data_IF_545883740401
#
_entry.id   IF_545883740401
#
_cell.length_a   1.000
_cell.length_b   1.000
_cell.length_c   1.000
_cell.angle_alpha   90.00
_cell.angle_beta   90.00
_cell.angle_gamma   90.00
#
_symmetry.space_group_name_H-M   'P 1'
#
loop_
_entity.id
_entity.type
_entity.pdbx_description
1 polymer ?
#
# COMPACT_ATOMS: atom_id res chain seq x y z
N UNK A 1 -0.32 -5.23 8.74
CA UNK A 1 0.18 -5.74 7.88
C UNK A 1 -0.53 -5.67 6.72
N UNK A 2 -1.84 -5.96 6.39
CA UNK A 2 -2.74 -5.71 5.29
C UNK A 2 -2.46 -4.56 4.29
N UNK A 3 -2.52 -3.50 4.81
CA UNK A 3 -2.30 -2.19 4.09
C UNK A 3 -0.98 -1.86 4.07
N UNK A 4 -0.19 -2.72 4.15
CA UNK A 4 1.24 -2.86 3.35
C UNK A 4 1.40 -3.18 2.28
N UNK A 5 0.64 -4.98 2.66
CA UNK A 5 0.79 -5.82 1.33
C UNK A 5 -0.04 -5.63 0.33
N UNK A 6 -0.87 -4.71 0.66
CA UNK A 6 -1.99 -3.94 -0.49
C UNK A 6 -0.69 -3.45 -1.38
N UNK A 7 -0.37 -2.62 -1.18
CA UNK A 7 0.68 -1.84 -1.91
C UNK A 7 1.80 -2.63 -2.93
N UNK A 8 2.47 -3.98 -2.65
CA UNK A 8 3.15 -4.58 -3.05
C UNK A 8 2.68 -4.75 -4.17
N UNK A 9 1.72 -5.46 -5.08
CA UNK A 9 1.30 -5.71 -6.44
C UNK A 9 1.57 -4.05 -7.09
N UNK A 10 0.40 -3.17 -6.45
CA UNK A 10 0.70 -1.76 -7.40
C UNK A 10 2.28 -1.12 -7.67
N UNK A 11 3.15 -1.32 -6.33
CA UNK A 11 4.27 -0.90 -6.34
C UNK A 11 5.31 -1.92 -7.40
N UNK A 12 4.77 -3.29 -7.74
CA UNK A 12 5.71 -3.98 -8.63
C UNK A 12 5.16 -3.26 -9.98
N UNK A 13 3.63 -3.25 -9.71
CA UNK A 13 3.15 -3.09 -11.35
C UNK A 13 3.80 -1.52 -11.71
N UNK A 14 4.15 -0.61 -11.21
CA UNK A 14 4.65 0.54 -11.29
C UNK A 14 5.62 0.47 -11.23
N UNK A 15 6.80 -0.05 -11.02
CA UNK A 15 8.08 -0.05 -11.49
C UNK A 15 8.40 -1.46 -12.51
N UNK A 16 7.73 -2.06 -13.07
CA UNK A 16 7.61 -2.72 -14.32
C UNK A 16 7.23 -1.87 -15.52
N UNK A 17 6.43 -0.95 -15.09
CA UNK A 17 5.96 0.22 -16.33
C UNK A 17 7.01 1.00 -16.32
N UNK A 18 7.59 1.49 -15.62
CA UNK A 18 8.45 2.79 -15.60
C UNK A 18 10.29 2.09 -15.85
N UNK A 19 9.98 0.81 -15.85
CA UNK A 19 11.65 -0.17 -15.82
C UNK A 19 12.39 0.72 -14.45
N UNK A 20 12.24 1.30 -13.45
CA UNK A 20 12.46 1.24 -12.01
C UNK A 20 13.46 -0.41 -11.92
N UNK A 21 14.58 0.13 -11.29
CA UNK A 21 14.93 -0.81 -10.25
C UNK A 21 14.73 -1.01 -9.18
N UNK A 22 14.56 -2.30 -8.24
CA UNK A 22 13.97 -3.15 -7.63
C UNK A 22 14.84 -2.86 -6.22
N UNK A 23 14.17 -2.96 -4.92
CA UNK A 23 15.10 -3.27 -3.78
C UNK A 23 16.64 -3.73 -4.04
N UNK A 24 16.62 -4.91 -4.29
CA UNK A 24 17.72 -6.27 -4.54
C UNK A 24 18.47 -5.35 -5.87
N UNK A 25 18.38 -4.33 -6.54
CA UNK A 25 19.04 -3.85 -7.54
C UNK A 25 18.59 -3.65 -9.15
N UNK A 26 17.93 -5.14 -8.78
CA UNK A 26 17.82 -5.56 -10.54
C UNK A 26 16.22 -4.57 -11.10
N UNK A 27 15.76 -5.77 -11.87
CA UNK A 27 15.06 -5.47 -12.88
C UNK A 27 13.65 -6.34 -12.10
N UNK A 28 11.90 -5.91 -12.27
CA UNK A 28 11.25 -6.59 -11.93
C UNK A 28 11.04 -7.73 -12.78
N UNK A 29 10.70 -8.84 -11.73
CA UNK A 29 10.79 -9.99 -12.55
C UNK A 29 9.20 -10.88 -12.66
N UNK A 30 8.88 -11.74 -13.85
CA UNK A 30 7.64 -12.15 -13.70
C UNK A 30 7.45 -13.04 -12.40
N UNK A 31 8.60 -13.83 -11.86
CA UNK A 31 7.83 -14.37 -10.72
C UNK A 31 7.18 -13.35 -9.57
N UNK A 32 8.17 -12.19 -9.35
CA UNK A 32 7.91 -11.03 -8.76
C UNK A 32 6.88 -10.26 -8.65
N UNK A 33 6.68 -10.07 -10.22
CA UNK A 33 4.81 -9.61 -10.30
C UNK A 33 4.11 -10.51 -10.08
N UNK A 34 4.14 -12.01 -10.87
CA UNK A 34 3.39 -13.09 -10.34
C UNK A 34 2.49 -13.37 -8.79
N UNK A 35 3.82 -13.26 -7.43
CA UNK A 35 3.81 -13.24 -6.51
C UNK A 35 3.23 -12.27 -5.61
N UNK A 36 3.77 -10.85 -6.63
CA UNK A 36 2.88 -9.74 -5.80
C UNK A 36 1.44 -9.54 -6.60
N UNK A 37 1.05 -10.01 -7.34
CA UNK A 37 -0.48 -10.48 -7.55
C UNK A 37 -1.29 -11.48 -7.13
N UNK A 38 -0.35 -12.43 -6.97
CA UNK A 38 -1.04 -13.33 -5.69
C UNK A 38 -1.37 -12.70 -4.25
N UNK A 39 -0.85 -11.99 -3.96
CA UNK A 39 -0.61 -11.49 -2.66
C UNK A 39 -1.86 -10.49 -3.05
N UNK A 40 -2.71 -9.79 -3.80
CA UNK A 40 -3.22 -8.64 -3.93
C UNK A 40 -4.57 -9.98 -3.97
N UNK A 41 -4.58 -10.77 -5.31
CA UNK A 41 -5.47 -11.20 -5.00
C UNK A 41 -6.28 -11.81 -3.16
N UNK A 42 -5.26 -12.74 -2.66
CA UNK A 42 -5.39 -13.44 -1.87
C UNK A 42 -5.92 -12.59 -0.58
N UNK A 43 -5.42 -11.16 -0.80
CA UNK A 43 -6.08 -9.63 0.40
C UNK A 43 -7.13 -9.35 -0.03
N UNK A 44 -7.80 -9.51 -1.20
CA UNK A 44 -9.32 -9.06 -1.83
C UNK A 44 -10.25 -10.31 -1.41
N UNK A 45 -9.96 -11.18 -1.22
CA UNK A 45 -10.42 -12.88 -1.49
C UNK A 45 -10.80 -13.32 0.15
N UNK A 46 -9.80 -12.63 0.70
CA UNK A 46 -10.00 -13.23 2.43
C UNK A 46 -9.41 -12.57 3.51
N UNK A 47 -9.14 -10.96 3.15
CA UNK A 47 -9.02 -10.61 3.92
C UNK A 47 -9.79 -9.48 5.07
N UNK A 48 -10.81 -9.31 4.45
CA UNK A 48 -12.02 -9.15 5.15
C UNK A 48 -12.88 -10.39 6.07
N UNK A 49 -12.65 -11.97 6.40
CA UNK A 49 -13.10 -13.09 6.33
C UNK A 49 -11.75 -12.96 7.71
N UNK A 50 -10.48 -12.71 7.03
CA UNK A 50 -9.26 -13.26 8.35
C UNK A 50 -9.33 -11.62 9.47
N UNK A 51 -10.21 -10.75 9.07
CA UNK A 51 -10.06 -9.71 10.40
C UNK A 51 -11.25 -10.26 10.95
N UNK A 52 -12.30 -10.84 10.56
CA UNK A 52 -13.57 -11.07 11.04
C UNK A 52 -13.39 -12.59 12.24
N UNK A 53 -12.48 -13.10 11.04
CA UNK A 53 -12.27 -14.30 12.34
C UNK A 53 -11.11 -13.64 13.70
N UNK A 54 -10.44 -13.49 13.69
CA UNK A 54 -9.47 -12.46 14.49
C UNK A 54 -9.92 -11.66 15.27
N UNK A 55 -10.95 -11.09 15.11
CA UNK A 55 -11.93 -10.47 16.24
C UNK A 55 -12.53 -11.69 16.24
N UNK A 56 -12.84 -12.43 16.18
CA UNK A 56 -13.61 -13.64 17.01
C UNK A 56 -12.81 -14.37 17.95
N UNK A 57 -11.18 -14.34 17.73
CA UNK A 57 -10.35 -15.48 18.29
C UNK A 57 -10.48 -16.58 17.49
N UNK A 58 -10.90 -16.61 16.36
CA UNK A 58 -10.44 -18.11 15.28
C UNK A 58 -9.07 -17.42 14.40
N UNK A 59 -8.88 -18.95 14.54
CA UNK A 59 -7.42 -19.18 13.30
C UNK A 59 -8.41 -20.03 12.74
N UNK A 60 -8.69 -19.75 10.99
CA UNK A 60 -9.21 -20.05 9.83
C UNK A 60 -8.72 -20.17 8.82
N UNK A 61 -8.96 -21.09 7.69
CA UNK A 61 -8.11 -20.84 6.20
C UNK A 61 -7.63 -19.44 5.71
N UNK A 62 -9.26 -18.97 6.43
CA UNK A 62 -8.21 -17.35 6.10
C UNK A 62 -7.36 -16.52 6.03
N UNK A 63 -7.20 -16.27 7.55
CA UNK A 63 -5.71 -16.19 8.39
C UNK A 63 -4.98 -16.56 8.12
N UNK A 64 -4.98 -17.90 8.09
CA UNK A 64 -3.66 -19.13 7.21
C UNK A 64 -2.81 -18.47 5.75
N UNK A 65 -3.91 -18.03 5.29
CA UNK A 65 -3.86 -17.53 3.86
C UNK A 65 -3.17 -15.82 3.77
N UNK A 66 -4.17 -14.89 4.28
CA UNK A 66 -3.72 -13.47 5.01
C UNK A 66 -2.15 -13.74 5.37
N UNK A 67 -1.77 -14.52 6.56
CA UNK A 67 -0.42 -14.40 7.00
C UNK A 67 0.85 -15.09 6.04
N UNK A 68 0.48 -15.70 5.21
CA UNK A 68 1.20 -16.05 3.58
C UNK A 68 1.59 -15.03 3.30
N UNK A 69 0.04 -14.69 2.89
CA UNK A 69 0.16 -12.92 1.97
C UNK A 69 0.97 -12.32 2.60
N UNK A 70 0.97 -11.51 3.49
CA UNK A 70 1.59 -10.95 4.42
C UNK A 70 3.15 -11.01 4.54
N UNK A 71 3.73 -11.56 4.73
CA UNK A 71 5.04 -12.38 5.05
C UNK A 71 5.61 -12.64 4.19
N UNK A 72 5.17 -13.83 3.22
CA UNK A 72 6.17 -14.74 1.79
C UNK A 72 5.79 -13.73 0.83
N UNK A 73 4.50 -13.68 0.06
CA UNK A 73 4.10 -13.00 -1.11
C UNK A 73 4.34 -11.56 -0.71
N UNK A 74 4.07 -10.51 0.38
CA UNK A 74 4.67 -9.21 0.44
C UNK A 74 6.06 -9.48 0.12
N UNK A 75 6.77 -9.91 1.31
CA UNK A 75 7.91 -9.81 1.37
C UNK A 75 8.71 -10.36 -0.11
N UNK A 76 8.61 -11.47 -0.69
CA UNK A 76 9.71 -11.37 -1.93
C UNK A 76 8.83 -10.81 -3.35
N UNK A 77 7.60 -10.33 -3.18
CA UNK A 77 7.19 -9.62 -4.14
C UNK A 77 7.77 -8.16 -3.97
N UNK A 78 7.44 -7.35 -3.02
CA UNK A 78 8.19 -5.94 -2.08
C UNK A 78 9.85 -6.05 -2.93
N UNK A 79 10.75 -7.15 -2.40
CA UNK A 79 11.89 -7.32 -2.46
C UNK A 79 12.49 -6.85 -3.98
N UNK A 80 11.78 -7.98 -4.43
CA UNK A 80 11.79 -8.27 -5.95
C UNK A 80 10.80 -7.65 -7.05
N UNK A 81 10.47 -6.70 -6.54
CA UNK A 81 9.34 -6.00 -7.65
C UNK A 81 9.42 -4.80 -7.38
N UNK A 82 10.24 -3.99 -6.04
CA UNK A 82 9.85 -2.70 -5.85
C UNK A 82 9.35 -1.81 -5.07
N UNK A 83 9.60 -0.34 -4.92
CA UNK A 83 8.04 0.50 -4.64
C UNK A 83 8.56 1.58 -5.46
N UNK A 84 6.89 1.77 -5.22
CA UNK A 84 6.70 3.32 -6.11
C UNK A 84 6.17 4.35 -5.37
N UNK A 85 5.06 4.98 -5.81
CA UNK A 85 4.52 6.29 -5.23
C UNK A 85 3.48 5.95 -3.71
N UNK A 86 3.29 4.68 -3.34
CA UNK A 86 2.69 3.84 -2.32
C UNK A 86 3.60 4.32 -0.98
N UNK A 87 5.06 4.44 -1.55
CA UNK A 87 6.07 4.74 -0.33
C UNK A 87 6.38 5.96 -0.44
N UNK A 88 6.68 6.83 -1.32
CA UNK A 88 7.14 7.35 -1.06
C UNK A 88 6.08 8.57 -0.63
N UNK A 89 4.36 8.74 -0.33
CA UNK A 89 3.59 9.48 -0.32
C UNK A 89 3.81 8.98 0.95
N UNK A 90 3.70 7.43 1.55
CA UNK A 90 4.17 7.13 2.87
C UNK A 90 4.84 8.52 3.71
N UNK A 91 6.47 8.21 2.80
CA UNK A 91 7.57 9.27 3.38
C UNK A 91 7.29 10.38 3.44
N UNK A 92 6.36 10.93 2.14
CA UNK A 92 6.48 12.57 2.42
C UNK A 92 5.19 12.51 3.60
N UNK A 93 4.50 12.48 4.13
CA UNK A 93 3.09 12.02 5.48
C UNK A 93 4.29 12.24 6.26
N UNK A 94 5.82 11.60 6.91
CA UNK A 94 6.55 11.22 7.98
C UNK A 94 7.02 12.61 8.62
N UNK A 95 6.97 14.06 7.79
CA UNK A 95 6.81 15.37 7.86
C UNK A 95 6.02 16.01 9.05
N UNK A 96 5.01 15.37 9.16
CA UNK A 96 3.79 15.86 9.49
C UNK A 96 3.82 14.90 10.72
N UNK A 97 3.72 15.86 12.19
CA UNK A 97 3.36 14.94 13.77
C UNK A 97 2.61 14.55 13.69
N UNK A 98 1.06 14.90 13.21
CA UNK A 98 0.40 14.48 13.15
C UNK A 98 0.01 12.97 12.72
N UNK A 99 0.92 12.79 12.04
CA UNK A 99 0.71 11.47 11.27
C UNK A 99 1.68 10.46 11.92
N UNK A 100 2.02 10.24 13.00
CA UNK A 100 2.94 9.81 13.67
C UNK A 100 2.70 9.09 14.26
N UNK A 101 1.62 8.91 15.00
CA UNK A 101 1.01 7.73 15.94
C UNK A 101 0.32 6.54 14.81
N UNK A 102 0.64 6.78 13.44
CA UNK A 102 -0.59 5.66 12.89
C UNK A 102 0.25 4.73 12.19
N UNK A 103 0.64 3.37 12.32
CA UNK A 103 1.10 2.22 11.53
C UNK A 103 1.49 2.75 10.13
N UNK A 104 2.44 2.05 10.07
CA UNK A 104 3.55 2.85 8.70
C UNK A 104 2.55 2.31 7.78
N UNK A 105 1.90 0.44 7.97
CA UNK A 105 1.03 -0.19 6.73
C UNK A 105 -0.05 0.84 6.50
N UNK A 106 -0.59 1.63 7.41
CA UNK A 106 -1.84 2.36 7.52
C UNK A 106 -1.61 3.67 6.35
N UNK A 107 -0.54 4.36 6.90
CA UNK A 107 0.00 5.30 6.05
C UNK A 107 -0.01 4.94 3.99
N UNK A 108 0.68 3.47 4.19
CA UNK A 108 1.09 2.53 2.76
C UNK A 108 0.06 2.63 2.31
N UNK A 109 -1.29 2.37 3.26
CA UNK A 109 -2.64 2.09 2.01
C UNK A 109 -3.13 3.43 1.57
N UNK A 110 -3.11 4.60 2.16
CA UNK A 110 -3.50 5.65 2.01
C UNK A 110 -2.73 6.22 0.75
N UNK A 111 -1.24 5.92 0.85
CA UNK A 111 -0.50 6.24 -0.06
C UNK A 111 -0.62 5.21 -1.48
N UNK A 112 -1.13 4.36 -1.29
CA UNK A 112 -1.77 3.08 -2.91
C UNK A 112 -2.76 3.92 -2.92
N UNK A 113 -4.12 4.41 -2.67
CA UNK A 113 -5.14 4.91 -3.24
C UNK A 113 -5.05 5.97 -3.49
N UNK A 114 -3.77 6.82 -3.01
CA UNK A 114 -3.27 8.49 -3.99
C UNK A 114 -2.38 8.10 -5.45
N UNK A 115 -1.44 6.97 -4.96
CA UNK A 115 -0.82 6.31 -6.53
C UNK A 115 -1.61 6.07 -7.21
N UNK A 116 -2.70 4.96 -7.00
CA UNK A 116 -3.74 4.95 -7.85
C UNK A 116 -4.64 6.10 -8.82
N UNK A 117 -4.92 7.29 -7.85
CA UNK A 117 -5.32 8.16 -8.50
C UNK A 117 -4.26 8.82 -9.11
N UNK A 118 -3.06 8.99 -9.04
CA UNK A 118 -2.19 9.20 -9.80
C UNK A 118 -2.09 8.48 -11.34
N UNK A 119 -1.88 7.67 -11.22
CA UNK A 119 -2.02 6.04 -12.24
C UNK A 119 -2.98 6.29 -13.18
N UNK A 120 -4.51 7.21 -12.77
CA UNK A 120 -5.89 7.50 -13.45
C UNK A 120 -6.36 6.13 -13.70
N UNK A 121 -6.48 5.15 -12.89
CA UNK A 121 -6.85 3.84 -12.85
C UNK A 121 -8.62 4.05 -13.13
N UNK A 122 -9.72 3.05 -13.65
CA UNK A 122 -11.06 3.14 -13.61
C UNK A 122 -11.10 3.23 -12.17
N UNK A 123 -12.21 4.08 -12.13
CA UNK A 123 -12.96 4.57 -10.68
C UNK A 123 -13.16 3.28 -10.33
N UNK A 124 -14.10 2.07 -10.83
CA UNK A 124 -14.83 1.07 -10.56
C UNK A 124 -13.54 0.31 -9.87
N UNK A 125 -12.37 0.09 -10.37
CA UNK A 125 -10.80 -0.58 -9.60
C UNK A 125 -11.08 0.20 -8.43
N UNK A 126 -10.69 1.35 -8.31
CA UNK A 126 -10.31 2.55 -7.34
C UNK A 126 -11.25 2.03 -5.88
N UNK A 127 -12.93 2.10 -6.78
CA UNK A 127 -13.93 2.42 -5.43
C UNK A 127 -13.64 0.51 -4.82
N UNK A 128 -13.62 0.11 -5.57
CA UNK A 128 -13.27 -1.70 -5.15
C UNK A 128 -12.25 -1.42 -3.84
N UNK A 129 -11.16 -1.12 -4.13
CA UNK A 129 -10.02 -0.60 -3.08
C UNK A 129 -10.30 -0.06 -1.97
N UNK A 130 -10.85 1.32 -2.50
CA UNK A 130 -11.33 2.29 -1.45
C UNK A 130 -12.47 1.37 -0.23
N UNK A 131 -13.10 1.00 -0.84
CA UNK A 131 -14.35 0.05 -0.07
C UNK A 131 -13.58 -1.15 0.92
N UNK A 132 -12.26 -1.94 -0.06
CA UNK A 132 -11.83 -2.89 1.38
C UNK A 132 -11.40 -2.26 2.10
N UNK A 133 -10.70 -0.98 1.60
CA UNK A 133 -9.86 -0.59 2.93
C UNK A 133 -10.81 -0.06 4.06
N UNK A 134 -11.54 0.28 3.83
CA UNK A 134 -12.86 1.34 4.80
C UNK A 134 -13.29 -0.26 5.61
N UNK A 135 -13.61 -1.63 4.86
CA UNK A 135 -14.43 -2.87 5.98
C UNK A 135 -12.53 -3.04 6.66
N UNK A 136 -11.26 -3.15 6.52
CA UNK A 136 -10.68 -3.40 7.09
C UNK A 136 -9.98 -2.25 8.42
N UNK A 137 -11.09 -1.07 8.37
CA UNK A 137 -10.64 -0.37 8.93
C UNK A 137 -9.13 0.83 9.06
N UNK A 138 -8.84 0.64 7.41
CA UNK A 138 -7.67 1.40 7.25
C UNK A 138 -8.30 2.79 6.55
N UNK A 139 -6.90 3.57 6.74
CA UNK A 139 -7.49 5.42 6.35
C UNK A 139 -7.58 5.40 4.90
N UNK A 140 -8.59 6.32 4.63
CA UNK A 140 -9.27 6.51 3.18
C UNK A 140 -9.49 7.74 3.21
N UNK A 141 -9.12 8.62 4.14
CA UNK A 141 -9.22 10.09 4.73
C UNK A 141 -7.64 11.14 4.88
N UNK A 142 -7.43 12.02 4.43
CA UNK A 142 -6.65 13.22 5.48
C UNK A 142 -6.79 12.74 7.01
N UNK A 143 -8.11 13.27 7.50
CA UNK A 143 -9.25 12.92 8.98
C UNK A 143 -8.25 11.85 9.33
N UNK A 144 -8.66 10.44 9.05
CA UNK A 144 -8.54 9.36 9.39
C UNK A 144 -6.53 9.14 9.72
N UNK A 145 -6.14 9.80 9.07
CA UNK A 145 -4.67 9.88 9.45
C UNK A 145 -4.16 10.60 10.32
N UNK A 146 -4.95 11.48 10.82
CA UNK A 146 -4.66 12.82 12.26
C UNK A 146 -4.86 13.89 11.52
N UNK A 147 -5.13 14.14 10.10
CA UNK A 147 -4.69 15.45 9.84
C UNK A 147 -6.12 16.32 9.73
N UNK A 148 -6.79 16.95 10.66
CA UNK A 148 -8.14 17.02 11.21
C UNK A 148 -8.22 19.19 10.23
N UNK A 149 -6.73 19.69 10.18
CA UNK A 149 -7.05 20.92 9.52
C UNK A 149 -6.12 21.02 8.20
N UNK A 150 -6.19 20.66 7.15
CA UNK A 150 -5.59 20.74 6.11
C UNK A 150 -5.70 22.17 5.31
N UNK A 151 -4.72 21.81 5.12
CA UNK A 151 -3.85 23.29 4.67
C UNK A 151 -2.91 23.26 3.09
N UNK A 152 -2.44 24.11 2.19
CA UNK A 152 -1.86 24.03 1.24
C UNK A 152 -0.51 23.94 1.21
N UNK A 153 0.15 23.95 2.82
CA UNK A 153 1.00 24.08 3.47
C UNK A 153 1.62 22.75 3.59
N UNK A 154 0.70 22.38 4.30
CA UNK A 154 0.52 21.08 4.46
C UNK A 154 0.80 20.13 3.73
N UNK A 155 -0.07 20.07 2.99
CA UNK A 155 -0.22 19.27 1.41
C UNK A 155 0.77 19.62 0.70
N UNK A 156 1.97 20.69 0.59
CA UNK A 156 2.89 21.13 0.04
C UNK A 156 4.12 20.51 0.28
N UNK A 157 3.97 20.26 2.12
CA UNK A 157 5.08 19.86 2.35
C UNK A 157 5.31 18.50 2.47
N UNK A 158 4.17 17.62 2.38
CA UNK A 158 4.04 16.19 1.83
C UNK A 158 3.96 16.07 0.10
N UNK A 159 3.77 16.54 -0.61
CA UNK A 159 4.30 16.37 -2.34
C UNK A 159 5.01 16.76 -1.95
N UNK A 160 6.40 17.79 -1.49
CA UNK A 160 7.76 18.09 -1.89
C UNK A 160 8.51 16.98 -1.24
N UNK A 161 8.51 16.27 -0.09
CA UNK A 161 8.87 15.43 0.80
C UNK A 161 8.39 13.89 -0.31
N UNK A 162 7.53 13.37 -1.05
CA UNK A 162 7.03 12.95 -1.62
C UNK A 162 7.82 12.39 -3.18
N UNK A 163 8.19 13.95 -3.49
CA UNK A 163 9.37 13.81 -4.66
C UNK A 163 10.47 14.19 -4.18
N UNK A 164 11.48 13.88 -3.66
CA UNK A 164 13.22 13.91 -3.13
C UNK A 164 13.79 13.27 -4.52
N UNK A 165 14.64 13.29 -4.55
CA UNK A 165 15.39 12.81 -6.05
C UNK A 165 15.95 11.44 -5.34
N UNK A 166 15.88 10.56 -5.83
CA UNK A 166 16.02 9.47 -5.23
C UNK A 166 15.15 8.53 -4.57
N UNK A 167 13.62 8.77 -4.34
CA UNK A 167 13.35 8.15 -3.85
C UNK A 167 11.87 7.14 -4.80
N UNK A 168 11.05 6.81 -4.37
CA UNK A 168 10.46 5.49 -5.17
C UNK A 168 8.58 6.17 -6.09
N UNK A 169 8.72 7.81 -6.08
CA UNK A 169 7.53 8.48 -7.17
C UNK A 169 8.51 8.08 -8.37
N UNK A 170 8.36 7.39 -9.14
CA UNK A 170 8.71 7.41 -10.73
C UNK A 170 7.91 7.52 -11.85
#
# INVERSE_FOLDING_TARGET
GMGEALATYFAARACQVSGATTCAGGQVTQAAIALAKLCFDTLMAEGVKAKLALEAGACTPAVEKVIEANTLLSGIGFESGGLAGAHAIHNGFTVLDECHHMYHGEKVAFGTITQLVLENIPAEELEDIIDWCIELGLPVTLKELGITEVTDEKLMAVATAACVENDTLH
#
